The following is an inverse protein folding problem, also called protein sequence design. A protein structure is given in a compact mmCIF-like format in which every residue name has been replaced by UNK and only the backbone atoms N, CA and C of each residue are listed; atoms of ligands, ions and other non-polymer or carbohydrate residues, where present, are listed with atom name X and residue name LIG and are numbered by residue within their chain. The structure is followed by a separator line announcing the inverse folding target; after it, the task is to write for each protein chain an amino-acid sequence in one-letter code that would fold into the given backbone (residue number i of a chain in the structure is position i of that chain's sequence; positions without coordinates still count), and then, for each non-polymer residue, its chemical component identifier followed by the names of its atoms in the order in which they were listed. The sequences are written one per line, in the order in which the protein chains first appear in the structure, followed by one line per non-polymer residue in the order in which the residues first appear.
data_IF_593952047435
#
_entry.id   IF_593952047435
#
_cell.length_a   1.000
_cell.length_b   1.000
_cell.length_c   1.000
_cell.angle_alpha   90.00
_cell.angle_beta   90.00
_cell.angle_gamma   90.00
#
_symmetry.space_group_name_H-M   'P 1'
#
loop_
_entity.id
_entity.type
_entity.pdbx_description
1 polymer ?
#
# COMPACT_ATOMS: atom_id res chain seq x y z
N UNK A 1 15.12 -20.07 5.23
CA UNK A 1 16.52 -19.94 4.21
C UNK A 1 16.13 -19.57 2.93
N UNK A 2 16.46 -18.60 2.64
CA UNK A 2 16.37 -18.21 1.08
C UNK A 2 17.73 -17.95 0.61
N UNK A 3 17.98 -18.81 -0.88
CA UNK A 3 18.69 -19.02 -1.68
C UNK A 3 18.74 -17.40 -2.12
N UNK A 4 20.13 -16.42 -1.66
CA UNK A 4 20.12 -15.03 -2.36
C UNK A 4 20.52 -15.21 -3.91
N UNK A 5 19.97 -16.29 -4.71
CA UNK A 5 20.68 -15.99 -6.31
C UNK A 5 19.39 -16.36 -7.04
N UNK A 6 19.29 -14.84 -7.67
CA UNK A 6 18.40 -14.89 -8.84
C UNK A 6 18.47 -15.90 -9.81
N UNK A 7 17.78 -16.48 -10.39
CA UNK A 7 17.97 -17.43 -11.92
C UNK A 7 17.54 -16.31 -13.05
N UNK A 8 18.56 -15.90 -13.30
CA UNK A 8 18.78 -14.54 -14.60
C UNK A 8 17.97 -15.46 -16.10
N UNK A 9 17.77 -16.28 -15.67
CA UNK A 9 16.78 -16.67 -17.13
C UNK A 9 15.35 -16.86 -16.57
N UNK A 10 14.98 -17.10 -15.51
CA UNK A 10 13.26 -17.02 -15.62
C UNK A 10 13.22 -15.60 -14.05
N UNK A 11 13.80 -14.68 -14.28
CA UNK A 11 13.92 -13.61 -13.31
C UNK A 11 13.36 -13.85 -11.94
N UNK A 12 13.53 -15.41 -11.43
CA UNK A 12 12.64 -15.88 -10.12
C UNK A 12 13.79 -16.33 -8.98
N UNK A 13 13.19 -16.27 -8.09
CA UNK A 13 14.02 -16.61 -6.59
C UNK A 13 13.38 -17.51 -5.99
N UNK A 14 13.86 -18.72 -5.80
CA UNK A 14 13.23 -20.05 -4.93
C UNK A 14 13.60 -19.45 -3.63
N UNK A 15 12.27 -19.54 -2.95
CA UNK A 15 12.08 -19.31 -1.58
C UNK A 15 11.56 -20.78 -0.89
N UNK A 16 12.19 -21.29 0.05
CA UNK A 16 11.76 -22.16 1.48
C UNK A 16 11.43 -21.86 2.14
N UNK A 17 10.42 -21.78 3.21
CA UNK A 17 9.66 -22.20 3.98
C UNK A 17 9.73 -23.22 4.95
N UNK A 18 9.52 -23.53 6.05
CA UNK A 18 9.52 -24.46 7.27
C UNK A 18 8.78 -23.98 8.16
N UNK A 19 7.46 -24.85 8.56
CA UNK A 19 6.30 -24.92 9.09
C UNK A 19 6.73 -25.78 10.16
N UNK A 20 6.32 -25.75 11.52
CA UNK A 20 6.15 -26.77 12.26
C UNK A 20 4.42 -27.34 12.02
N UNK A 21 4.23 -28.44 12.25
CA UNK A 21 3.15 -29.56 12.08
C UNK A 21 2.79 -30.59 13.07
N UNK A 22 2.83 -29.92 14.44
CA UNK A 22 2.60 -30.66 15.88
C UNK A 22 1.39 -31.41 15.65
N UNK A 23 0.65 -31.19 15.07
CA UNK A 23 -0.87 -31.72 14.99
C UNK A 23 -1.45 -32.47 13.42
N UNK A 24 -0.45 -32.69 12.85
CA UNK A 24 -0.53 -33.38 11.42
C UNK A 24 -1.46 -32.82 10.53
N UNK A 25 -1.97 -32.07 10.78
CA UNK A 25 -3.20 -31.09 9.96
C UNK A 25 -2.53 -30.64 8.71
N UNK A 26 -1.09 -30.45 8.40
CA UNK A 26 -0.66 -30.18 7.02
C UNK A 26 -0.20 -31.85 6.46
N UNK A 27 -0.94 -31.78 5.47
CA UNK A 27 -0.77 -33.54 4.96
C UNK A 27 0.19 -33.32 3.45
N UNK A 28 1.14 -34.10 2.82
CA UNK A 28 1.86 -34.01 1.90
C UNK A 28 1.13 -34.05 0.61
N UNK A 29 0.95 -33.03 -0.35
CA UNK A 29 -0.12 -32.62 -1.61
C UNK A 29 -1.07 -32.28 -1.53
N UNK A 30 -1.30 -31.22 -0.19
CA UNK A 30 -2.77 -30.66 0.23
C UNK A 30 -2.05 -29.08 -0.84
N UNK A 31 -3.04 -28.47 -0.66
CA UNK A 31 -2.82 -27.11 -1.50
C UNK A 31 -2.96 -26.19 -0.72
N UNK A 32 -1.58 -25.40 -0.69
CA UNK A 32 -2.00 -24.31 0.33
C UNK A 32 -1.78 -22.54 -0.07
N UNK A 33 -2.38 -21.92 0.73
CA UNK A 33 -2.30 -20.18 0.18
C UNK A 33 -0.63 -19.51 1.02
N UNK A 34 0.12 -19.35 0.19
CA UNK A 34 0.90 -18.54 1.11
C UNK A 34 1.03 -17.00 0.98
N UNK A 35 0.81 -16.20 1.84
CA UNK A 35 1.14 -15.47 2.21
C UNK A 35 2.40 -14.11 2.39
N UNK A 36 3.30 -13.63 1.72
CA UNK A 36 4.51 -13.10 1.84
C UNK A 36 4.23 -11.71 2.17
N UNK A 37 4.86 -11.67 3.63
CA UNK A 37 5.06 -9.60 4.07
C UNK A 37 6.34 -9.51 4.27
N UNK A 38 6.39 -8.13 2.93
CA UNK A 38 7.46 -7.79 3.11
C UNK A 38 7.59 -6.56 4.46
N UNK A 39 8.98 -6.68 5.37
CA UNK A 39 9.18 -5.82 5.98
C UNK A 39 9.49 -4.36 5.17
N UNK A 40 9.15 -3.74 4.49
CA UNK A 40 10.19 -2.54 4.12
C UNK A 40 9.64 -1.60 5.49
N UNK A 41 11.63 -1.22 5.78
CA UNK A 41 11.74 -0.36 6.83
C UNK A 41 10.85 0.66 6.42
N UNK A 42 11.02 1.42 5.35
CA UNK A 42 10.94 2.88 4.98
C UNK A 42 9.48 2.76 4.72
N UNK A 43 8.85 4.05 4.95
CA UNK A 43 7.52 4.64 5.17
C UNK A 43 7.71 4.91 3.96
N UNK A 44 6.90 4.75 2.95
CA UNK A 44 6.46 5.07 1.64
C UNK A 44 5.70 5.99 1.36
N UNK A 45 5.17 7.25 0.76
CA UNK A 45 3.87 8.15 0.44
C UNK A 45 2.93 7.44 -0.27
N UNK A 46 1.81 7.03 -0.25
CA UNK A 46 0.81 6.75 -0.79
C UNK A 46 -0.07 7.76 -0.95
N UNK A 47 -0.73 7.51 -2.68
CA UNK A 47 -1.16 8.71 -2.84
C UNK A 47 -2.77 7.92 -3.65
N UNK A 48 -4.05 8.23 -3.16
CA UNK A 48 -5.51 7.55 -3.91
C UNK A 48 -5.11 7.70 -5.62
N UNK A 49 -5.77 6.84 -6.36
CA UNK A 49 -5.21 7.15 -7.84
C UNK A 49 -6.95 8.01 -8.21
N UNK A 50 -7.43 8.36 -7.57
CA UNK A 50 -8.78 9.26 -7.70
C UNK A 50 -8.09 11.03 -7.62
N UNK A 51 -6.50 11.41 -6.99
CA UNK A 51 -6.08 12.34 -6.58
C UNK A 51 -4.73 12.45 -7.82
N UNK A 52 -4.72 11.61 -8.40
CA UNK A 52 -3.94 11.80 -9.58
C UNK A 52 -4.29 12.31 -10.63
N UNK A 53 -3.45 12.94 -11.54
CA UNK A 53 -3.79 13.50 -13.35
C UNK A 53 -3.02 13.08 -13.97
N UNK A 54 -3.01 13.21 -15.31
CA UNK A 54 -2.01 12.52 -15.94
C UNK A 54 -1.84 13.70 -17.10
N UNK A 55 -0.87 14.20 -17.95
CA UNK A 55 -0.50 14.42 -19.07
C UNK A 55 0.44 13.97 -19.93
N UNK A 56 1.11 14.91 -20.73
CA UNK A 56 2.01 14.52 -21.38
C UNK A 56 3.33 14.26 -20.80
N UNK A 57 3.24 15.09 -19.76
CA UNK A 57 4.74 15.22 -18.75
C UNK A 57 4.97 14.06 -18.13
N UNK A 58 3.87 13.48 -17.47
CA UNK A 58 3.65 12.48 -17.13
C UNK A 58 2.30 12.46 -15.74
N UNK A 59 2.23 11.95 -14.58
CA UNK A 59 1.29 11.62 -13.54
C UNK A 59 2.03 12.79 -12.83
N UNK A 60 0.86 13.63 -12.48
CA UNK A 60 1.18 14.65 -11.33
C UNK A 60 -0.29 14.85 -10.52
N UNK A 61 0.11 15.07 -8.81
CA UNK A 61 -1.49 15.57 -8.08
C UNK A 61 -0.98 17.20 -7.80
N UNK A 62 -2.15 17.51 -7.53
CA UNK A 62 -2.37 18.95 -6.91
C UNK A 62 -1.77 19.32 -5.27
N UNK A 63 -0.56 19.60 -4.77
CA UNK A 63 -0.42 19.68 -3.87
C UNK A 63 -0.67 21.02 -2.71
N UNK A 64 -0.95 21.14 -1.51
CA UNK A 64 -1.37 22.58 -0.95
C UNK A 64 -0.31 23.32 -0.17
N UNK A 65 -0.10 24.50 -0.82
CA UNK A 65 1.19 24.90 0.34
C UNK A 65 0.53 26.04 1.61
N UNK A 66 0.94 26.07 2.12
CA UNK A 66 0.43 26.97 3.68
C UNK A 66 -0.74 27.61 2.85
N UNK A 67 -0.70 28.26 2.41
CA UNK A 67 -1.70 29.68 1.81
C UNK A 67 -3.37 28.79 1.31
N UNK A 68 -3.11 27.67 1.07
CA UNK A 68 -4.41 26.73 0.49
C UNK A 68 -4.32 26.94 -1.27
N UNK A 69 -2.76 27.49 -1.81
CA UNK A 69 -2.39 27.43 -3.44
C UNK A 69 -2.19 25.86 -3.81
N UNK A 70 -2.97 26.13 -4.87
CA UNK A 70 -2.57 24.06 -5.02
C UNK A 70 -1.36 24.19 -6.29
N UNK A 71 -0.75 23.97 -6.03
CA UNK A 71 0.40 23.44 -7.01
C UNK A 71 0.89 21.72 -7.67
N UNK A 72 1.18 22.19 -8.64
CA UNK A 72 1.26 21.00 -9.90
C UNK A 72 2.60 20.35 -9.46
N UNK A 73 2.44 19.11 -8.79
CA UNK A 73 3.81 18.11 -8.70
C UNK A 73 3.54 16.82 -9.29
N UNK A 74 5.19 17.01 -9.92
CA UNK A 74 4.83 15.52 -10.99
C UNK A 74 5.28 14.58 -9.59
N UNK A 75 4.74 13.46 -9.98
CA UNK A 75 5.04 12.29 -9.41
C UNK A 75 5.32 10.65 -9.64
N UNK A 76 6.65 10.04 -9.51
CA UNK A 76 7.23 8.71 -9.70
C UNK A 76 6.47 7.55 -9.40
N UNK A 77 5.48 7.10 -9.44
CA UNK A 77 5.29 5.50 -9.07
C UNK A 77 5.78 4.14 -9.46
N UNK A 78 5.89 3.49 -8.42
CA UNK A 78 6.39 2.14 -8.21
C UNK A 78 5.58 1.39 -8.46
N UNK A 79 4.48 1.33 -8.11
CA UNK A 79 3.12 0.18 -8.02
C UNK A 79 1.98 0.58 -7.28
N UNK A 80 0.86 -0.11 -6.98
CA UNK A 80 -0.02 -0.10 -6.56
C UNK A 80 -0.01 -0.49 -5.46
N UNK A 81 -1.19 -0.19 -4.70
CA UNK A 81 -1.55 -1.00 -3.31
C UNK A 81 -2.72 -0.52 -2.52
N UNK A 82 -3.73 -1.40 -2.47
CA UNK A 82 -5.36 -0.75 -2.07
C UNK A 82 -5.54 0.28 -2.60
N UNK A 83 -5.70 0.38 -4.05
CA UNK A 83 -5.98 1.53 -5.04
C UNK A 83 -5.55 2.99 -4.89
N UNK A 84 -4.03 2.69 -3.99
CA UNK A 84 -3.31 3.66 -3.59
C UNK A 84 -2.15 3.72 -4.85
N UNK A 85 -1.75 4.60 -5.03
CA UNK A 85 -0.38 5.04 -5.81
C UNK A 85 0.67 4.64 -4.82
N UNK A 86 1.92 3.77 -5.25
CA UNK A 86 2.92 4.20 -4.33
C UNK A 86 3.98 4.75 -4.52
N UNK A 87 4.11 6.11 -3.92
CA UNK A 87 4.86 7.13 -5.02
C UNK A 87 6.50 7.48 -4.32
N UNK A 88 8.00 7.09 -5.23
CA UNK A 88 8.83 7.51 -4.93
C UNK A 88 9.58 8.86 -4.59
N UNK A 89 8.71 9.44 -5.80
CA UNK A 89 9.18 10.92 -5.65
C UNK A 89 8.13 11.74 -5.97
N UNK A 90 7.95 13.49 -5.63
CA UNK A 90 7.25 14.16 -6.00
C UNK A 90 6.46 14.43 -5.20
N UNK A 91 6.07 13.62 -4.14
CA UNK A 91 5.66 14.16 -2.85
C UNK A 91 6.31 13.93 -1.58
N UNK A 92 5.74 14.18 -0.56
CA UNK A 92 6.69 14.08 0.73
C UNK A 92 5.91 13.58 1.98
N UNK A 93 6.20 13.13 3.06
CA UNK A 93 5.11 12.92 3.84
C UNK A 93 5.15 14.32 4.34
N UNK A 94 3.18 14.61 4.96
CA UNK A 94 2.88 15.65 5.56
C UNK A 94 2.01 16.66 4.45
N UNK A 95 2.37 16.08 2.83
CA UNK A 95 1.59 17.19 2.20
C UNK A 95 0.13 16.98 2.06
N UNK A 96 -0.60 18.28 1.84
CA UNK A 96 -1.80 17.75 1.51
C UNK A 96 -1.89 17.76 0.12
N UNK A 97 -2.81 17.25 -0.07
CA UNK A 97 -3.28 16.92 -1.46
C UNK A 97 -4.51 16.86 -1.60
N UNK A 98 -4.78 17.28 -3.05
CA UNK A 98 -6.21 17.56 -2.98
C UNK A 98 -6.85 15.85 -4.17
N UNK A 99 -7.79 15.57 -3.29
CA UNK A 99 -8.76 14.28 -3.98
C UNK A 99 -9.71 14.72 -4.41
N UNK A 100 -10.54 15.46 -4.33
CA UNK A 100 -11.63 16.13 -4.80
C UNK A 100 -11.86 17.13 -5.64
N UNK A 101 -12.56 17.53 -6.80
CA UNK A 101 -12.86 18.59 -7.57
C UNK A 101 -11.57 19.43 -8.14
N UNK A 102 -10.48 18.22 -8.49
CA UNK A 102 -9.60 18.51 -9.35
C UNK A 102 -9.90 19.69 -10.49
N UNK A 103 -10.80 19.24 -11.25
CA UNK A 103 -11.62 19.43 -12.77
C UNK A 103 -11.37 21.16 -12.82
N UNK A 104 -11.60 21.98 -11.36
CA UNK A 104 -11.81 22.96 -10.69
C UNK A 104 -10.69 23.86 -10.53
N UNK A 105 -9.53 23.15 -10.01
CA UNK A 105 -8.51 23.47 -9.58
C UNK A 105 -7.56 24.42 -10.54
N UNK A 106 -7.60 26.01 -10.11
CA UNK A 106 -7.06 26.65 -11.14
C UNK A 106 -5.75 26.80 -10.55
N UNK A 107 -4.07 26.38 -10.72
CA UNK A 107 -3.06 26.45 -10.41
C UNK A 107 -2.56 28.19 -10.51
N UNK A 108 -2.56 28.59 -9.05
CA UNK A 108 -2.13 30.48 -8.37
C UNK A 108 -3.60 30.92 -7.96
N UNK A 109 -4.54 29.76 -7.88
CA UNK A 109 -5.51 30.39 -7.04
C UNK A 109 -6.40 29.92 -5.98
N UNK A 110 -6.21 30.16 -4.80
CA UNK A 110 -6.49 29.58 -3.37
C UNK A 110 -7.78 28.44 -3.69
N UNK A 111 -7.75 27.94 -2.85
CA UNK A 111 -8.84 26.42 -3.12
C UNK A 111 -9.64 26.58 -1.59
N UNK A 112 -11.14 26.76 -1.73
CA UNK A 112 -11.58 26.53 -0.27
C UNK A 112 -11.29 24.76 -0.03
N UNK A 113 -11.15 24.34 0.86
CA UNK A 113 -11.54 23.06 1.24
C UNK A 113 -12.95 23.20 1.90
N UNK A 114 -12.88 21.75 1.83
CA UNK A 114 -14.72 21.46 2.17
C UNK A 114 -14.76 20.33 2.90
N UNK A 115 -13.55 19.54 3.00
CA UNK A 115 -13.08 18.71 4.00
C UNK A 115 -11.78 17.79 3.89
N UNK A 116 -10.96 17.64 5.44
CA UNK A 116 -10.13 16.88 4.94
C UNK A 116 -9.92 15.65 5.64
N UNK A 117 -9.76 14.61 4.67
CA UNK A 117 -9.03 13.05 4.84
C UNK A 117 -7.42 12.99 5.72
N UNK A 118 -7.99 13.08 7.02
CA UNK A 118 -6.45 12.75 7.93
C UNK A 118 -6.63 10.86 7.00
N UNK A 119 -5.32 10.54 6.25
CA UNK A 119 -4.80 9.69 6.19
C UNK A 119 -4.22 9.41 7.79
N UNK A 120 -4.80 8.36 8.73
CA UNK A 120 -3.62 8.11 9.54
C UNK A 120 -3.24 6.74 9.48
N UNK A 121 -1.86 6.93 9.82
CA UNK A 121 -1.37 5.49 9.83
C UNK A 121 -2.10 4.32 10.76
N UNK A 122 -2.81 3.94 9.68
CA UNK A 122 -2.80 2.16 10.32
C UNK A 122 -1.90 1.63 9.48
N UNK A 123 -0.76 1.48 9.59
CA UNK A 123 0.01 -0.09 9.72
C UNK A 123 -1.31 -1.07 10.29
N UNK A 124 -1.69 -1.65 10.14
CA UNK A 124 -2.53 -3.07 10.33
C UNK A 124 -2.28 -3.69 11.64
N UNK A 125 -2.67 -2.90 12.59
CA UNK A 125 -2.21 -4.02 14.17
C UNK A 125 -2.26 -4.67 13.94
N UNK A 126 -1.05 -5.59 13.86
CA UNK A 126 -0.77 -7.15 13.87
C UNK A 126 -1.50 -7.98 14.96
N UNK A 127 -1.35 -7.38 16.15
CA UNK A 127 -2.41 -8.24 17.08
C UNK A 127 -3.71 -8.14 16.56
N UNK A 128 -4.68 -7.56 15.78
CA UNK A 128 -6.10 -7.39 15.76
C UNK A 128 -6.12 -8.80 14.90
N UNK A 129 -5.66 -8.71 13.46
CA UNK A 129 -5.74 -9.47 12.59
C UNK A 129 -5.08 -10.71 12.86
N UNK A 130 -4.46 -10.87 13.62
CA UNK A 130 -3.79 -12.20 14.21
C UNK A 130 -4.82 -12.86 15.12
N UNK A 131 -5.56 -12.53 16.13
CA UNK A 131 -6.47 -12.67 17.10
C UNK A 131 -7.59 -12.92 16.01
N UNK A 132 -7.87 -12.44 15.16
CA UNK A 132 -9.24 -12.23 14.20
C UNK A 132 -9.14 -13.64 13.70
N UNK A 133 -8.34 -14.05 12.91
CA UNK A 133 -7.83 -15.36 12.37
C UNK A 133 -7.83 -16.60 12.98
N UNK A 134 -6.86 -16.21 14.44
CA UNK A 134 -6.95 -17.35 15.23
C UNK A 134 -8.14 -17.99 15.79
N UNK A 135 -9.41 -16.89 16.08
CA UNK A 135 -10.43 -17.20 16.93
C UNK A 135 -11.15 -17.21 15.79
N UNK A 136 -11.04 -17.69 14.30
CA UNK A 136 -11.92 -17.97 13.55
C UNK A 136 -11.84 -19.31 13.06
N UNK A 137 -10.22 -19.71 13.06
CA UNK A 137 -9.88 -21.26 13.16
C UNK A 137 -10.46 -21.86 13.93
N UNK A 138 -10.11 -20.91 15.46
CA UNK A 138 -10.37 -22.35 16.67
C UNK A 138 -12.63 -22.54 16.88
N UNK A 139 -12.84 -21.48 15.85
CA UNK A 139 -14.51 -21.66 15.95
C UNK A 139 -14.94 -22.85 14.55
N UNK A 140 -13.84 -22.74 13.97
CA UNK A 140 -14.33 -24.47 12.66
C UNK A 140 -14.28 -25.14 13.44
N UNK A 141 -13.19 -25.58 13.95
CA UNK A 141 -12.50 -26.77 15.22
C UNK A 141 -13.42 -27.40 16.26
N UNK A 142 -13.77 -26.03 17.05
CA UNK A 142 -15.33 -26.47 17.74
C UNK A 142 -16.71 -26.85 17.38
N UNK A 143 -16.56 -27.27 16.19
CA UNK A 143 -18.11 -27.26 15.53
C UNK A 143 -17.53 -28.63 15.15
N UNK A 144 -17.68 -29.70 15.83
CA UNK A 144 -17.55 -31.02 16.14
C UNK A 144 -18.14 -31.56 17.50
#
# INVERSE_FOLDING_TARGET
FHDNKIDESTGTITMRATFQNPDDSLIQGDFGRVILYSKLKDTVPVVPQEATMENQEGRYVYVLDKDNLPKMSYIKTQGEVDGKWVVSSGVKKGDRIITGGLQKVVPGSPVRIVSTIEQTKEAPKKESVIKKLINKVKNIFNKK
#
